data_IF_486882718382
#
_entry.id   IF_486882718382
#
_cell.length_a   1.000
_cell.length_b   1.000
_cell.length_c   1.000
_cell.angle_alpha   90.00
_cell.angle_beta   90.00
_cell.angle_gamma   90.00
#
_symmetry.space_group_name_H-M   'P 1'
#
loop_
_entity.id
_entity.type
_entity.pdbx_description
1 polymer ?
#
# COMPACT_ATOMS: atom_id res chain seq x y z
N UNK A 1 12.70 -80.33 14.44
CA UNK A 1 14.26 -79.68 14.07
C UNK A 1 14.39 -78.22 14.36
N UNK A 2 16.01 -77.97 14.82
CA UNK A 2 16.42 -76.54 14.73
C UNK A 2 15.80 -75.58 15.55
N UNK A 3 15.94 -74.90 16.39
CA UNK A 3 15.93 -73.98 17.21
C UNK A 3 16.84 -73.14 16.64
N UNK A 4 16.90 -71.26 16.45
CA UNK A 4 18.00 -70.44 16.12
C UNK A 4 17.55 -69.26 16.40
N UNK A 5 17.83 -68.33 17.50
CA UNK A 5 17.77 -67.81 18.39
C UNK A 5 19.28 -66.07 17.63
N UNK A 6 18.30 -65.32 18.41
CA UNK A 6 19.29 -64.21 18.00
C UNK A 6 19.91 -63.23 17.21
N UNK A 7 20.24 -62.25 16.64
CA UNK A 7 21.18 -61.17 17.14
C UNK A 7 20.41 -59.90 17.38
N UNK A 8 21.30 -58.77 17.86
CA UNK A 8 21.26 -57.43 18.65
C UNK A 8 22.15 -56.69 17.57
N UNK A 9 22.03 -55.64 16.97
CA UNK A 9 23.00 -54.67 16.63
C UNK A 9 22.69 -53.29 17.03
N UNK A 10 22.78 -52.65 17.76
CA UNK A 10 22.96 -51.28 17.86
C UNK A 10 24.32 -50.34 17.19
N UNK A 11 23.83 -49.44 16.57
CA UNK A 11 24.93 -48.52 15.90
C UNK A 11 24.60 -47.35 15.87
N UNK A 12 25.54 -46.67 17.67
CA UNK A 12 25.35 -45.85 17.07
C UNK A 12 27.08 -45.36 16.71
N UNK A 13 27.02 -44.23 15.66
CA UNK A 13 28.19 -43.54 15.13
C UNK A 13 27.94 -42.10 15.03
N UNK A 14 28.21 -41.13 16.25
CA UNK A 14 28.49 -40.09 16.12
C UNK A 14 29.97 -39.15 15.18
N UNK A 15 29.71 -38.45 14.24
CA UNK A 15 30.45 -37.60 13.86
C UNK A 15 30.24 -36.65 12.86
N UNK A 16 30.35 -35.34 12.77
CA UNK A 16 31.19 -34.35 12.90
C UNK A 16 30.85 -32.99 12.46
N UNK A 17 31.13 -31.77 13.35
CA UNK A 17 31.07 -31.16 12.22
C UNK A 17 31.83 -30.87 10.78
N UNK A 18 31.59 -30.04 10.04
CA UNK A 18 32.34 -29.56 8.91
C UNK A 18 32.00 -28.21 8.85
N UNK A 19 32.51 -27.37 8.92
CA UNK A 19 32.14 -25.98 8.48
C UNK A 19 31.48 -25.63 6.88
N UNK A 20 31.24 -23.99 6.80
CA UNK A 20 30.82 -23.18 5.33
C UNK A 20 30.03 -23.86 4.54
N UNK A 21 28.96 -23.32 4.47
CA UNK A 21 28.46 -22.07 3.48
C UNK A 21 27.11 -21.38 3.60
N UNK A 22 27.71 -20.29 3.96
CA UNK A 22 26.11 -19.05 3.98
C UNK A 22 25.05 -19.65 2.84
N UNK A 23 24.01 -19.93 3.26
CA UNK A 23 22.91 -19.66 2.58
C UNK A 23 21.97 -18.85 3.94
N UNK A 24 22.05 -17.52 3.09
CA UNK A 24 20.71 -16.90 4.13
C UNK A 24 19.23 -17.48 3.74
N UNK A 25 19.13 -17.92 4.60
CA UNK A 25 17.66 -19.01 4.79
C UNK A 25 16.78 -17.56 5.11
N UNK A 26 15.60 -17.15 3.84
CA UNK A 26 15.05 -16.16 4.40
C UNK A 26 13.86 -17.11 5.28
N UNK A 27 13.90 -16.12 6.10
CA UNK A 27 13.51 -17.19 7.82
C UNK A 27 11.85 -16.33 7.13
N UNK A 28 11.05 -17.15 7.34
CA UNK A 28 9.44 -16.71 6.97
C UNK A 28 9.22 -15.54 7.82
N UNK A 29 8.57 -14.33 7.42
CA UNK A 29 8.05 -13.56 8.15
C UNK A 29 7.14 -13.86 9.11
N UNK A 30 7.14 -14.14 10.32
CA UNK A 30 5.92 -14.48 11.15
C UNK A 30 4.92 -13.13 11.20
N UNK A 31 4.11 -12.78 10.62
CA UNK A 31 3.39 -11.67 10.27
C UNK A 31 2.90 -11.54 11.66
N UNK A 32 3.09 -10.42 12.17
CA UNK A 32 3.00 -9.26 13.32
C UNK A 32 1.87 -10.07 13.83
N UNK A 33 1.73 -9.72 15.18
CA UNK A 33 0.43 -9.73 15.36
C UNK A 33 -0.29 -8.50 15.65
N UNK A 34 -0.04 -7.60 15.57
CA UNK A 34 0.10 -6.24 15.76
C UNK A 34 -0.74 -5.49 14.58
N UNK A 35 -1.89 -4.97 14.80
CA UNK A 35 -2.16 -4.91 13.78
C UNK A 35 -3.13 -3.34 13.90
N UNK A 36 -3.40 -1.86 12.82
CA UNK A 36 -4.01 -0.81 13.14
C UNK A 36 -5.14 -1.03 12.93
N UNK A 37 -5.82 -0.64 14.30
CA UNK A 37 -7.10 -0.62 14.47
C UNK A 37 -8.13 0.59 13.90
N UNK A 38 -7.18 1.85 14.30
CA UNK A 38 -7.94 3.23 14.13
C UNK A 38 -6.73 4.38 13.36
N UNK A 39 -7.04 4.89 12.99
CA UNK A 39 -6.03 6.44 12.50
C UNK A 39 -7.54 7.15 12.78
N UNK A 40 -6.91 8.49 13.41
CA UNK A 40 -7.45 9.73 13.76
C UNK A 40 -6.95 10.84 12.80
N UNK A 41 -7.31 11.71 12.04
CA UNK A 41 -6.32 12.76 11.75
C UNK A 41 -6.96 14.19 12.34
N UNK A 42 -5.87 14.77 12.66
CA UNK A 42 -6.50 16.11 13.04
C UNK A 42 -6.14 17.09 12.43
N UNK A 43 -6.43 18.51 12.76
CA UNK A 43 -5.64 19.79 12.20
C UNK A 43 -4.81 20.60 12.86
N UNK A 44 -4.00 21.59 12.72
CA UNK A 44 -3.03 22.38 13.30
C UNK A 44 -3.98 22.43 14.94
N UNK A 45 -4.72 22.73 15.05
CA UNK A 45 -5.97 22.97 16.09
C UNK A 45 -6.14 21.72 17.03
N UNK A 46 -5.72 20.75 16.42
CA UNK A 46 -6.11 19.76 17.06
C UNK A 46 -7.40 18.92 17.05
N UNK A 47 -8.07 19.98 16.00
CA UNK A 47 -9.48 19.60 15.64
C UNK A 47 -9.64 18.12 14.91
N UNK A 48 -10.31 17.51 15.32
CA UNK A 48 -10.35 16.10 14.58
C UNK A 48 -11.27 15.94 12.86
N UNK A 49 -10.53 15.79 12.37
CA UNK A 49 -10.89 15.81 10.49
C UNK A 49 -11.20 14.72 10.52
N UNK A 50 -10.95 13.48 10.34
CA UNK A 50 -11.42 12.30 10.33
C UNK A 50 -10.75 11.12 10.91
N UNK A 51 -11.72 10.32 11.05
CA UNK A 51 -10.98 9.12 11.43
C UNK A 51 -11.38 7.75 10.41
N UNK A 52 -10.54 6.87 10.64
CA UNK A 52 -10.21 5.33 9.32
C UNK A 52 -10.65 4.48 10.53
N UNK A 53 -11.52 3.56 10.32
CA UNK A 53 -11.57 1.97 11.49
C UNK A 53 -11.24 1.11 10.36
N UNK A 54 -10.33 0.08 10.75
CA UNK A 54 -10.18 -1.14 10.29
C UNK A 54 -11.12 -2.26 10.72
N UNK A 55 -11.23 -3.33 9.80
CA UNK A 55 -11.95 -4.46 10.64
C UNK A 55 -10.98 -5.59 9.50
N UNK A 56 -10.53 -6.74 10.12
CA UNK A 56 -9.85 -7.88 9.93
C UNK A 56 -10.52 -9.51 10.20
N UNK A 57 -9.67 -9.94 9.55
CA UNK A 57 -9.92 -11.53 9.16
C UNK A 57 -8.14 -12.11 9.03
N UNK A 58 -8.28 -12.29 10.93
CA UNK A 58 -6.94 -12.21 11.05
C UNK A 58 -5.94 -11.44 10.52
N UNK A 59 -4.59 -11.92 9.64
CA UNK A 59 -3.88 -10.57 9.78
C UNK A 59 -4.55 -10.27 8.09
N UNK A 60 -5.68 -10.41 7.24
CA UNK A 60 -6.48 -9.58 6.51
C UNK A 60 -7.42 -8.66 6.12
N UNK A 61 -6.94 -7.84 6.18
CA UNK A 61 -7.74 -6.47 6.05
C UNK A 61 -9.39 -6.87 4.81
N UNK A 62 -10.58 -6.78 6.12
CA UNK A 62 -11.17 -6.73 5.00
C UNK A 62 -12.00 -5.77 4.67
N UNK A 63 -12.20 -4.58 5.35
CA UNK A 63 -12.38 -3.17 5.22
C UNK A 63 -11.64 -2.38 6.03
N UNK A 64 -11.57 -0.86 5.51
CA UNK A 64 -11.76 0.53 6.16
C UNK A 64 -12.63 1.26 5.68
N UNK A 65 -13.14 2.10 6.67
CA UNK A 65 -13.51 3.30 6.41
C UNK A 65 -13.71 4.79 6.93
N UNK A 66 -13.63 5.61 6.36
CA UNK A 66 -12.89 6.76 6.28
C UNK A 66 -14.19 7.20 6.73
N UNK A 67 -14.33 8.06 8.03
CA UNK A 67 -15.29 9.30 8.39
C UNK A 67 -14.67 10.35 8.12
N UNK A 68 -14.98 11.41 7.29
CA UNK A 68 -14.84 12.59 7.69
C UNK A 68 -15.66 13.93 8.60
N UNK A 69 -14.79 14.50 9.48
CA UNK A 69 -15.73 15.31 10.57
C UNK A 69 -15.85 16.43 10.20
N UNK A 70 -15.00 16.89 9.18
CA UNK A 70 -14.56 18.27 8.89
C UNK A 70 -15.66 18.29 7.21
N UNK A 71 -16.06 19.68 7.06
CA UNK A 71 -16.67 19.84 5.26
C UNK A 71 -15.24 20.29 4.60
N UNK A 72 -14.86 19.31 4.17
CA UNK A 72 -13.96 19.51 2.96
C UNK A 72 -14.69 20.92 1.87
N UNK A 73 -14.45 22.05 1.91
CA UNK A 73 -15.25 23.20 1.14
C UNK A 73 -14.43 23.30 -0.71
N UNK A 74 -15.21 22.49 -1.35
CA UNK A 74 -14.61 23.04 -2.78
C UNK A 74 -15.47 23.75 -2.98
N UNK A 75 -15.40 25.37 -3.67
CA UNK A 75 -16.14 26.36 -3.94
C UNK A 75 -17.69 26.57 -3.80
N UNK A 76 -17.64 27.08 -2.37
CA UNK A 76 -18.81 27.16 -1.25
C UNK A 76 -19.43 26.14 -1.51
N UNK A 77 -19.35 24.70 -1.89
CA UNK A 77 -19.84 23.05 -1.24
C UNK A 77 -19.33 22.85 -0.53
N UNK A 78 -19.43 22.59 0.89
CA UNK A 78 -18.94 22.23 2.17
C UNK A 78 -20.00 20.19 1.58
N UNK A 79 -18.96 19.07 1.59
CA UNK A 79 -19.16 17.78 1.54
C UNK A 79 -18.67 17.08 2.63
N UNK A 80 -19.70 16.21 3.42
CA UNK A 80 -19.24 15.35 4.34
C UNK A 80 -19.32 13.67 3.62
N UNK A 81 -18.23 13.40 3.58
CA UNK A 81 -18.23 12.09 2.69
C UNK A 81 -17.28 10.87 3.97
N UNK A 82 -18.32 9.66 3.59
CA UNK A 82 -17.75 8.47 4.49
C UNK A 82 -17.38 7.73 2.99
N UNK A 83 -16.00 7.37 2.89
CA UNK A 83 -15.62 6.39 2.15
C UNK A 83 -15.61 4.82 3.06
N UNK A 84 -16.08 3.60 2.10
CA UNK A 84 -15.85 2.52 2.33
C UNK A 84 -14.95 1.66 1.75
N UNK A 85 -13.90 1.36 2.01
CA UNK A 85 -13.13 0.02 1.04
C UNK A 85 -13.19 -0.95 1.40
N UNK A 86 -13.50 -2.08 0.67
CA UNK A 86 -13.41 -3.70 0.77
C UNK A 86 -12.48 -4.52 0.08
N UNK A 87 -11.55 -5.40 0.41
CA UNK A 87 -10.88 -5.92 0.20
C UNK A 87 -11.18 -7.30 -0.41
N UNK A 88 -10.55 -7.95 -1.60
CA UNK A 88 -11.17 -9.12 -1.89
C UNK A 88 -10.05 -10.37 -2.15
N UNK A 89 -9.73 -11.42 -1.34
CA UNK A 89 -8.44 -12.19 -1.10
C UNK A 89 -8.45 -13.21 -2.16
N UNK A 90 -7.57 -13.64 -2.73
CA UNK A 90 -7.36 -15.20 -3.12
C UNK A 90 -6.09 -15.69 -2.48
N UNK A 91 -6.06 -16.88 -1.79
CA UNK A 91 -5.11 -17.22 -0.90
C UNK A 91 -4.66 -15.82 0.16
N UNK A 92 -2.87 -15.45 0.04
CA UNK A 92 -2.77 -14.40 1.50
C UNK A 92 -2.49 -13.08 0.16
N UNK A 93 -3.47 -13.63 -1.32
CA UNK A 93 -2.93 -12.20 -2.07
C UNK A 93 -4.45 -11.67 -2.06
N UNK A 94 -3.92 -10.05 -2.15
CA UNK A 94 -5.38 -9.17 -2.29
C UNK A 94 -5.68 -9.01 -4.19
N UNK A 95 -7.03 -9.73 -4.76
CA UNK A 95 -7.22 -9.99 -5.95
C UNK A 95 -8.24 -8.33 -6.08
N UNK A 96 -8.87 -7.74 -5.48
CA UNK A 96 -9.77 -6.37 -5.50
C UNK A 96 -9.88 -5.93 -4.58
N UNK A 97 -9.82 -4.45 -4.68
CA UNK A 97 -10.01 -3.39 -3.97
C UNK A 97 -11.57 -2.53 -4.67
N UNK A 98 -12.34 -2.34 -3.64
CA UNK A 98 -13.46 -1.83 -3.86
C UNK A 98 -13.95 -0.78 -3.23
N UNK A 99 -14.31 0.70 -3.70
CA UNK A 99 -14.15 1.97 -3.08
C UNK A 99 -15.85 2.43 -3.13
N UNK A 100 -16.33 2.28 -1.81
CA UNK A 100 -17.79 3.02 -1.90
C UNK A 100 -17.74 4.40 -1.26
N UNK A 101 -18.34 5.51 -2.24
CA UNK A 101 -19.11 6.58 -1.20
C UNK A 101 -20.02 6.39 -0.54
N UNK A 102 -20.78 6.07 0.98
CA UNK A 102 -21.75 6.07 1.57
C UNK A 102 -22.52 7.67 1.99
N UNK A 103 -23.13 7.95 1.30
CA UNK A 103 -24.35 9.00 1.01
C UNK A 103 -25.52 8.54 1.53
N UNK A 104 -25.90 8.94 3.03
CA UNK A 104 -27.32 9.16 3.46
C UNK A 104 -27.57 7.17 3.23
N UNK A 105 -26.38 6.58 3.98
CA UNK A 105 -26.50 5.10 3.97
C UNK A 105 -26.80 4.02 2.68
N UNK A 106 -26.64 5.07 1.48
CA UNK A 106 -26.25 4.21 0.05
C UNK A 106 -24.84 4.24 -0.17
N UNK A 107 -24.48 2.95 -0.58
CA UNK A 107 -22.95 2.58 -0.80
C UNK A 107 -23.54 2.97 -2.30
N UNK A 108 -22.57 3.75 -3.21
CA UNK A 108 -22.25 4.34 -4.02
C UNK A 108 -20.91 3.59 -5.02
N UNK A 109 -20.53 2.72 -5.54
CA UNK A 109 -19.32 2.04 -5.71
C UNK A 109 -18.74 3.59 -6.81
N UNK A 110 -17.52 3.80 -6.34
CA UNK A 110 -16.91 5.11 -7.06
C UNK A 110 -15.40 4.66 -7.45
N UNK A 111 -14.68 3.42 -6.83
CA UNK A 111 -13.39 2.75 -7.86
C UNK A 111 -13.88 1.11 -7.53
N UNK A 112 -12.83 0.66 -8.48
CA UNK A 112 -12.70 -0.85 -8.38
C UNK A 112 -11.22 -0.99 -8.87
N UNK A 113 -10.29 -1.78 -8.07
CA UNK A 113 -9.03 -1.78 -8.97
C UNK A 113 -8.87 -3.56 -8.33
N UNK A 114 -8.73 -4.08 -9.68
CA UNK A 114 -8.55 -5.24 -9.72
C UNK A 114 -6.86 -5.83 -10.11
N UNK A 115 -6.44 -6.75 -9.29
CA UNK A 115 -4.98 -7.12 -9.43
C UNK A 115 -4.38 -8.64 -9.87
N UNK A 116 -3.65 -9.13 -10.57
CA UNK A 116 -3.56 -9.78 -11.55
C UNK A 116 -2.22 -10.00 -10.75
N UNK A 117 -1.93 -11.41 -10.51
CA UNK A 117 -0.42 -12.11 -10.25
C UNK A 117 -0.13 -13.38 -11.38
N UNK A 118 1.17 -13.74 -11.56
CA UNK A 118 1.59 -14.42 -12.02
C UNK A 118 1.65 -15.93 -11.25
N UNK A 119 1.94 -17.36 -11.43
CA UNK A 119 2.21 -18.12 -10.67
C UNK A 119 3.64 -18.27 -9.24
N UNK A 120 4.41 -16.62 -9.50
CA UNK A 120 5.20 -16.90 -8.38
C UNK A 120 4.51 -15.85 -7.62
N UNK A 121 3.52 -15.38 -7.90
CA UNK A 121 2.89 -14.30 -7.14
C UNK A 121 3.39 -13.20 -7.00
N UNK A 122 3.99 -12.91 -8.12
CA UNK A 122 4.30 -11.44 -8.77
C UNK A 122 3.24 -10.84 -9.36
N UNK A 123 3.15 -9.31 -8.88
CA UNK A 123 2.44 -8.46 -9.31
C UNK A 123 2.79 -8.27 -10.89
N UNK A 124 1.53 -8.86 -12.11
CA UNK A 124 1.56 -8.61 -13.40
C UNK A 124 0.90 -7.49 -14.32
N UNK A 125 -0.32 -6.67 -13.33
CA UNK A 125 -1.27 -6.26 -14.07
C UNK A 125 -2.06 -5.50 -12.68
N UNK A 126 -2.15 -4.35 -13.02
CA UNK A 126 -3.66 -3.79 -12.26
C UNK A 126 -4.67 -2.67 -13.34
N UNK A 127 -5.91 -2.73 -12.95
CA UNK A 127 -6.74 -2.34 -13.69
C UNK A 127 -7.72 -1.60 -12.91
N UNK A 128 -7.47 -0.39 -12.95
CA UNK A 128 -8.88 0.34 -11.70
C UNK A 128 -9.86 1.14 -13.03
N UNK A 129 -10.93 0.75 -12.25
CA UNK A 129 -12.35 1.65 -12.73
C UNK A 129 -12.99 2.12 -11.73
N UNK A 130 -12.92 3.74 -12.73
CA UNK A 130 -13.53 4.85 -11.47
C UNK A 130 -15.15 5.20 -12.37
N UNK A 131 -15.73 4.94 -11.54
CA UNK A 131 -17.00 5.29 -11.81
C UNK A 131 -17.38 6.80 -11.64
N UNK A 132 -18.38 6.81 -12.92
CA UNK A 132 -19.27 8.36 -12.96
C UNK A 132 -20.65 8.22 -12.98
N UNK A 133 -21.43 8.80 -12.87
CA UNK A 133 -22.93 9.11 -13.22
C UNK A 133 -22.77 8.41 -14.84
N UNK A 134 -22.44 8.63 -15.92
CA UNK A 134 -22.43 8.47 -17.40
C UNK A 134 -21.55 7.30 -17.88
N UNK A 135 -20.36 7.44 -17.25
CA UNK A 135 -19.28 6.66 -18.11
C UNK A 135 -18.46 6.15 -16.95
N UNK A 136 -17.30 5.20 -17.09
CA UNK A 136 -16.35 5.05 -16.00
C UNK A 136 -14.83 5.23 -16.99
N UNK A 137 -14.13 5.77 -16.41
CA UNK A 137 -12.98 5.40 -16.43
C UNK A 137 -11.72 4.50 -16.25
N UNK A 138 -10.92 3.82 -16.87
CA UNK A 138 -10.41 2.84 -17.08
C UNK A 138 -8.72 3.06 -16.83
N UNK A 139 -7.96 2.57 -15.90
CA UNK A 139 -6.62 2.33 -15.94
C UNK A 139 -6.23 1.31 -15.92
N UNK A 140 -5.28 0.67 -16.56
CA UNK A 140 -4.32 -0.18 -16.61
C UNK A 140 -3.13 -0.07 -16.54
N UNK A 141 -2.51 -0.49 -15.55
CA UNK A 141 -0.88 -0.87 -15.58
C UNK A 141 -0.44 -2.17 -15.73
N UNK A 142 0.64 -2.80 -16.63
CA UNK A 142 1.15 -3.61 -16.65
C UNK A 142 2.81 -3.81 -16.19
N UNK A 143 2.98 -4.14 -15.21
CA UNK A 143 4.28 -4.43 -14.86
C UNK A 143 5.33 -5.33 -15.44
N UNK A 144 6.39 -4.80 -15.60
CA UNK A 144 8.01 -5.93 -16.73
C UNK A 144 8.82 -6.20 -15.28
N UNK A 145 8.48 -7.02 -14.60
CA UNK A 145 10.28 -7.57 -13.65
C UNK A 145 11.35 -7.22 -14.23
N UNK A 146 12.17 -6.28 -14.17
CA UNK A 146 13.25 -6.67 -15.09
C UNK A 146 14.63 -7.18 -13.88
N UNK A 147 14.51 -6.77 -12.64
CA UNK A 147 15.04 -7.99 -11.77
C UNK A 147 14.48 -7.35 -9.81
N UNK A 148 15.37 -8.24 -9.13
CA UNK A 148 14.54 -8.03 -7.79
C UNK A 148 13.83 -6.63 -7.36
N UNK A 149 14.94 -5.55 -8.01
CA UNK A 149 14.52 -4.01 -7.78
C UNK A 149 13.90 -3.24 -8.61
N UNK A 150 13.85 -3.79 -9.96
CA UNK A 150 13.42 -2.87 -10.71
C UNK A 150 12.94 -3.41 -11.81
N UNK A 151 11.39 -2.82 -11.84
CA UNK A 151 10.38 -2.90 -12.32
C UNK A 151 9.86 -1.54 -13.61
N UNK A 152 9.79 -2.49 -14.87
CA UNK A 152 9.11 -1.48 -16.21
C UNK A 152 7.34 -1.91 -15.85
N UNK A 153 7.19 -0.50 -16.64
CA UNK A 153 5.49 -0.38 -16.48
C UNK A 153 5.27 0.42 -17.36
N UNK A 154 4.15 0.26 -18.12
CA UNK A 154 3.64 0.67 -19.60
C UNK A 154 1.90 1.02 -18.29
N UNK A 155 1.59 2.35 -18.34
CA UNK A 155 0.15 2.63 -18.25
C UNK A 155 -1.30 3.24 -19.20
N UNK A 156 -2.17 2.49 -19.04
CA UNK A 156 -3.27 2.60 -20.64
C UNK A 156 -4.63 3.49 -19.69
N UNK A 157 -5.28 4.22 -20.40
CA UNK A 157 -6.55 4.95 -20.32
C UNK A 157 -7.20 4.82 -21.11
N UNK A 158 -8.46 3.84 -21.07
CA UNK A 158 -9.58 4.24 -21.59
C UNK A 158 -10.77 4.84 -20.91
N UNK A 159 -11.73 4.85 -21.84
CA UNK A 159 -13.31 4.83 -20.55
C UNK A 159 -14.55 4.34 -21.35
N UNK A 160 -15.46 4.00 -20.68
CA UNK A 160 -16.63 2.95 -21.42
C UNK A 160 -17.25 3.39 -22.58
N UNK A 161 -17.19 4.84 -23.06
CA UNK A 161 -18.11 5.09 -24.15
C UNK A 161 -17.41 4.79 -25.17
N UNK A 162 -16.48 4.71 -26.03
CA UNK A 162 -15.82 4.24 -26.76
C UNK A 162 -14.29 2.82 -27.13
N UNK A 163 -14.66 2.92 -25.35
CA UNK A 163 -13.20 1.66 -25.10
C UNK A 163 -12.35 1.86 -26.01
N UNK A 164 -11.79 3.14 -26.58
CA UNK A 164 -10.64 2.82 -27.56
C UNK A 164 -9.08 2.85 -25.88
N UNK A 165 -8.03 2.21 -26.21
CA UNK A 165 -7.38 2.22 -25.07
C UNK A 165 -5.92 3.09 -25.75
N UNK A 166 -5.45 3.77 -25.03
CA UNK A 166 -4.05 4.83 -24.95
C UNK A 166 -3.20 4.77 -24.14
N UNK A 167 -2.11 4.20 -24.82
CA UNK A 167 -0.64 4.77 -23.44
C UNK A 167 -1.00 5.70 -23.26
N UNK A 168 -0.68 5.71 -22.08
CA UNK A 168 -0.46 7.85 -21.62
C UNK A 168 0.77 7.60 -20.46
N UNK A 169 1.59 6.42 -20.58
CA UNK A 169 2.79 6.16 -19.32
C UNK A 169 3.26 5.24 -19.60
N UNK A 170 4.40 5.73 -20.19
CA UNK A 170 5.57 4.08 -19.57
C UNK A 170 6.85 4.92 -18.53
N UNK A 171 7.25 3.93 -17.84
CA UNK A 171 8.41 4.05 -16.77
C UNK A 171 9.04 3.23 -16.23
N UNK A 172 9.34 3.39 -15.14
CA UNK A 172 10.19 2.17 -14.18
C UNK A 172 10.39 2.66 -12.51
N UNK A 173 10.25 1.77 -11.60
CA UNK A 173 10.21 2.02 -10.58
C UNK A 173 11.52 1.35 -9.77
N UNK A 174 12.12 1.82 -8.80
CA UNK A 174 13.48 1.26 -8.12
C UNK A 174 12.68 1.46 -6.95
N UNK A 175 13.52 0.19 -6.40
CA UNK A 175 13.03 -0.21 -4.91
C UNK A 175 14.41 -0.65 -4.42
N UNK A 176 13.92 -0.35 -2.55
CA UNK A 176 15.48 -0.45 -2.05
C UNK A 176 15.46 -1.69 -1.64
N UNK A 177 16.26 -2.28 -0.97
CA UNK A 177 16.67 -3.65 -0.11
C UNK A 177 15.36 -3.76 0.79
N UNK A 178 14.59 -2.84 1.24
CA UNK A 178 13.71 -3.64 2.10
C UNK A 178 12.17 -3.19 1.08
N UNK A 179 12.29 -2.96 0.25
CA UNK A 179 11.63 -2.95 -0.83
C UNK A 179 10.65 -1.61 -0.96
N UNK A 180 10.67 -0.58 -0.31
CA UNK A 180 10.67 0.66 -0.16
C UNK A 180 10.75 1.22 -1.76
N UNK A 181 9.92 2.12 -2.32
CA UNK A 181 9.70 2.62 -3.43
C UNK A 181 10.93 3.70 -3.46
N UNK A 182 11.75 3.71 -3.80
CA UNK A 182 13.09 5.10 -4.09
C UNK A 182 12.50 5.87 -4.85
N UNK A 183 12.07 5.85 -6.42
CA UNK A 183 12.26 6.70 -7.49
C UNK A 183 10.75 6.10 -8.41
N UNK A 184 10.23 6.64 -8.93
CA UNK A 184 9.52 6.34 -10.41
C UNK A 184 9.70 7.48 -11.15
N UNK A 185 10.21 7.22 -12.41
CA UNK A 185 10.77 8.02 -13.52
C UNK A 185 10.35 7.77 -14.77
N UNK A 186 10.17 8.30 -15.72
CA UNK A 186 9.51 8.04 -16.95
C UNK A 186 10.20 7.66 -18.42
N UNK A 187 10.19 6.60 -19.04
CA UNK A 187 10.91 6.05 -19.83
C UNK A 187 11.38 7.13 -20.87
N UNK A 188 10.21 7.70 -21.10
CA UNK A 188 9.96 8.54 -22.58
C UNK A 188 10.48 10.40 -22.27
N UNK A 189 10.52 10.33 -20.84
CA UNK A 189 10.86 12.03 -20.90
C UNK A 189 11.79 12.08 -19.55
N UNK A 190 12.82 12.99 -19.18
CA UNK A 190 13.79 12.82 -18.47
C UNK A 190 13.18 13.50 -17.02
N UNK A 191 11.62 13.64 -16.96
CA UNK A 191 11.30 14.01 -15.55
C UNK A 191 11.25 12.82 -14.84
N UNK A 192 11.69 13.21 -13.38
CA UNK A 192 11.91 12.26 -12.35
C UNK A 192 10.25 12.18 -12.16
N UNK A 193 9.37 11.76 -11.73
CA UNK A 193 8.11 11.56 -11.56
C UNK A 193 7.43 11.17 -9.80
N UNK A 194 9.06 11.05 -8.78
CA UNK A 194 9.20 11.03 -7.47
C UNK A 194 10.29 10.18 -6.89
N UNK A 195 10.57 11.15 -6.06
CA UNK A 195 11.48 10.46 -4.91
C UNK A 195 10.97 10.14 -3.47
N UNK A 196 11.23 9.12 -3.00
CA UNK A 196 10.58 9.20 -1.71
C UNK A 196 12.13 8.73 -0.27
N UNK A 197 11.73 9.32 0.54
CA UNK A 197 12.84 8.61 1.54
C UNK A 197 12.14 8.22 2.69
N UNK A 198 12.88 7.44 3.42
CA UNK A 198 11.79 6.56 4.04
C UNK A 198 12.77 6.26 5.56
N UNK A 199 11.83 5.80 6.75
CA UNK A 199 12.92 5.46 7.66
C UNK A 199 12.74 3.81 7.91
N UNK A 200 13.58 3.27 8.85
CA UNK A 200 13.82 1.68 8.91
C UNK A 200 12.89 0.68 9.92
N UNK A 201 11.79 1.72 10.70
CA UNK A 201 10.24 1.85 10.96
C UNK A 201 9.26 0.76 10.58
N UNK A 202 8.92 -0.04 11.62
CA UNK A 202 7.57 -0.56 11.02
C UNK A 202 6.36 0.50 10.56
N UNK A 203 5.50 0.11 9.50
CA UNK A 203 4.62 1.01 9.19
C UNK A 203 3.46 0.52 9.66
N UNK A 204 2.29 1.64 9.66
CA UNK A 204 1.17 0.93 10.57
C UNK A 204 0.53 -0.37 10.10
N UNK A 205 0.86 -0.80 8.31
CA UNK A 205 -0.07 -2.07 7.98
C UNK A 205 0.86 -2.80 7.75
N UNK A 206 2.04 -2.73 8.13
CA UNK A 206 3.03 -3.75 7.36
C UNK A 206 2.53 -5.09 8.01
N UNK A 207 1.91 -5.62 9.47
CA UNK A 207 1.38 -6.82 9.71
C UNK A 207 0.22 -7.32 8.72
N UNK A 208 0.14 -6.55 7.23
CA UNK A 208 -1.30 -6.45 6.34
C UNK A 208 -0.88 -7.74 5.29
N UNK A 209 -1.45 -8.78 5.27
CA UNK A 209 -1.26 -9.93 4.55
C UNK A 209 -1.38 -9.36 2.95
N UNK A 210 -0.91 -9.80 1.88
CA UNK A 210 -1.23 -8.99 0.53
C UNK A 210 -0.80 -7.96 0.03
N UNK A 211 -0.62 -6.52 0.87
CA UNK A 211 -0.56 -5.46 0.60
C UNK A 211 1.10 -5.32 0.13
N UNK A 212 1.81 -5.89 0.88
CA UNK A 212 3.44 -5.97 0.42
C UNK A 212 3.41 -6.51 -1.42
N UNK A 213 2.32 -7.28 -1.84
CA UNK A 213 2.46 -7.35 -3.23
C UNK A 213 2.14 -6.73 -3.83
N UNK A 214 1.03 -5.55 -3.50
CA UNK A 214 0.16 -4.24 -4.38
C UNK A 214 1.55 -3.35 -4.76
N UNK A 215 0.98 -2.60 -5.98
CA UNK A 215 2.17 -1.79 -5.99
C UNK A 215 1.45 -0.54 -7.26
N UNK A 216 1.03 0.39 -5.85
CA UNK A 216 -0.07 1.49 -5.96
C UNK A 216 0.87 2.81 -6.01
N UNK A 217 1.08 3.42 -7.18
CA UNK A 217 1.50 4.98 -6.86
C UNK A 217 0.00 5.75 -6.74
N UNK A 218 0.07 6.64 -5.61
CA UNK A 218 -1.08 7.79 -5.74
C UNK A 218 -1.02 8.34 -7.17
N UNK A 219 -0.77 7.82 -8.55
CA UNK A 219 -1.48 7.93 -9.51
C UNK A 219 -2.69 8.70 -9.16
N UNK A 220 -3.03 10.28 -9.42
CA UNK A 220 -4.81 10.31 -9.33
C UNK A 220 -5.49 10.13 -9.99
N UNK A 221 -6.60 10.13 -9.25
CA UNK A 221 -7.44 9.62 -10.63
C UNK A 221 -7.33 10.50 -11.64
N UNK A 222 -7.55 9.46 -13.03
CA UNK A 222 -7.71 10.72 -14.25
C UNK A 222 -8.71 11.79 -14.04
N UNK A 223 -9.63 11.59 -13.41
CA UNK A 223 -10.33 12.89 -12.85
C UNK A 223 -10.72 13.29 -11.22
N UNK A 224 -10.08 14.13 -11.11
CA UNK A 224 -10.26 14.77 -10.11
C UNK A 224 -10.95 14.29 -8.90
N UNK A 225 -10.92 12.82 -8.01
CA UNK A 225 -11.20 12.58 -6.43
C UNK A 225 -9.67 12.78 -5.61
N UNK A 226 -9.91 13.85 -5.59
CA UNK A 226 -8.60 14.30 -4.84
C UNK A 226 -8.68 13.70 -3.35
N UNK A 227 -10.10 13.11 -2.86
CA UNK A 227 -10.25 12.82 -1.69
C UNK A 227 -9.90 11.49 -1.44
N UNK A 228 -9.37 11.11 -2.45
CA UNK A 228 -9.40 9.32 -2.10
C UNK A 228 -7.89 8.88 -1.84
N UNK A 229 -7.38 9.39 -0.87
CA UNK A 229 -6.09 9.19 0.14
C UNK A 229 -6.18 7.76 0.24
N UNK A 230 -5.62 7.08 -0.45
CA UNK A 230 -5.65 5.57 0.08
C UNK A 230 -4.86 5.93 0.90
N UNK A 231 -4.59 5.29 2.47
CA UNK A 231 -3.39 4.78 3.30
C UNK A 231 -2.88 3.46 2.64
N UNK A 232 -2.95 3.04 1.71
CA UNK A 232 -2.20 1.51 1.27
C UNK A 232 -1.41 2.11 0.71
N UNK A 233 -0.08 1.83 1.57
CA UNK A 233 1.77 1.98 1.60
C UNK A 233 1.83 0.73 2.21
N UNK A 234 2.08 -0.15 0.93
CA UNK A 234 3.23 -1.65 1.69
C UNK A 234 4.93 -0.95 2.53
N UNK A 235 5.04 0.40 1.80
CA UNK A 235 6.75 1.12 2.28
C UNK A 235 6.57 1.24 3.64
N UNK A 236 7.82 1.10 3.88
CA UNK A 236 7.97 1.70 5.27
C UNK A 236 7.35 3.29 5.49
N UNK A 237 7.60 4.18 6.85
CA UNK A 237 7.47 5.39 6.88
C UNK A 237 7.93 6.49 5.85
N UNK A 238 7.16 6.96 5.13
CA UNK A 238 7.77 7.68 3.85
C UNK A 238 8.24 9.20 4.99
N UNK A 239 9.55 9.72 5.26
CA UNK A 239 9.40 10.45 5.43
C UNK A 239 9.92 11.85 4.77
N UNK A 240 9.94 11.49 3.57
CA UNK A 240 9.71 12.99 2.84
C UNK A 240 9.58 12.42 1.51
N UNK A 241 8.53 12.99 0.53
CA UNK A 241 8.35 12.27 -1.06
C UNK A 241 8.46 13.82 -1.92
N UNK A 242 8.89 13.69 -2.90
CA UNK A 242 9.39 14.87 -3.89
C UNK A 242 8.34 14.21 -5.20
N UNK A 243 7.59 14.75 -5.18
CA UNK A 243 6.52 14.48 -6.70
C UNK A 243 6.67 15.80 -7.51
N UNK A 244 6.94 15.41 -8.76
CA UNK A 244 7.02 16.56 -9.78
C UNK A 244 5.27 16.78 -10.06
N UNK A 245 5.10 18.46 -10.14
CA UNK A 245 4.19 18.91 -9.91
C UNK A 245 3.52 19.48 -8.39
N UNK A 246 4.01 18.71 -7.26
CA UNK A 246 3.29 18.80 -6.15
C UNK A 246 4.47 19.41 -4.93
N UNK A 247 3.88 19.81 -3.69
CA UNK A 247 4.97 20.86 -3.00
C UNK A 247 5.56 19.39 -2.25
N UNK A 248 7.29 19.43 -1.97
CA UNK A 248 7.72 18.56 -1.07
C UNK A 248 7.12 18.50 0.47
N UNK A 249 6.72 16.92 0.48
CA UNK A 249 5.93 16.35 1.29
C UNK A 249 6.99 16.02 2.44
N UNK A 250 6.85 16.06 3.40
CA UNK A 250 7.94 15.44 4.70
C UNK A 250 6.60 15.13 6.44
N UNK A 251 7.13 14.10 6.82
CA UNK A 251 7.04 13.45 7.66
C UNK A 251 7.75 13.16 8.96
N UNK A 252 6.85 12.97 10.46
CA UNK A 252 7.69 13.27 11.68
C UNK A 252 6.92 12.29 12.15
N UNK A 253 7.34 10.99 12.65
CA UNK A 253 7.12 10.61 13.49
C UNK A 253 7.48 9.56 14.68
N UNK A 254 6.55 9.71 15.68
CA UNK A 254 6.71 9.13 16.83
C UNK A 254 6.23 7.43 16.97
N UNK A 255 7.23 6.53 18.29
CA UNK A 255 6.48 5.43 18.03
C UNK A 255 6.54 4.61 19.42
N UNK A 256 5.32 3.83 18.93
CA UNK A 256 5.27 3.50 20.10
C UNK A 256 6.97 2.17 20.51
N UNK A 257 6.44 1.63 21.89
CA UNK A 257 7.22 0.21 22.23
C UNK A 257 6.96 -0.52 21.06
N UNK A 258 6.73 -0.84 20.65
CA UNK A 258 6.72 -2.24 19.34
C UNK A 258 6.91 -1.60 18.11
N UNK A 259 7.40 -0.22 18.02
CA UNK A 259 8.66 0.36 16.89
C UNK A 259 7.35 0.67 15.50
N UNK A 260 5.88 0.42 15.96
CA UNK A 260 4.91 1.02 15.38
C UNK A 260 4.84 2.35 15.25
N UNK A 261 4.44 3.03 14.65
CA UNK A 261 3.95 4.72 14.82
C UNK A 261 2.62 4.97 15.70
N UNK A 262 2.72 5.88 16.83
CA UNK A 262 1.76 6.62 17.47
C UNK A 262 0.94 7.46 17.24
N UNK A 263 2.11 8.60 16.12
CA UNK A 263 1.58 9.76 15.81
C UNK A 263 2.65 10.04 14.42
N UNK A 264 2.20 10.89 13.45
CA UNK A 264 2.50 10.67 12.44
C UNK A 264 2.53 12.31 12.06
N UNK A 265 3.14 13.41 11.60
CA UNK A 265 2.38 14.42 11.75
C UNK A 265 3.24 14.90 10.09
N UNK A 266 2.05 15.37 9.29
CA UNK A 266 2.60 15.93 7.89
C UNK A 266 2.74 17.19 7.81
N UNK A 267 3.43 17.93 7.17
CA UNK A 267 3.77 19.79 6.57
C UNK A 267 3.96 19.12 5.09
N UNK A 268 3.61 20.75 4.86
CA UNK A 268 4.46 20.36 3.35
C UNK A 268 4.87 22.22 3.40
N UNK A 269 6.38 22.38 2.97
CA UNK A 269 7.31 23.59 3.15
C UNK A 269 7.27 24.49 1.41
N UNK A 270 6.78 25.44 1.65
CA UNK A 270 6.64 26.54 0.31
C UNK A 270 7.36 27.89 0.42
N UNK A 271 8.57 28.28 0.42
CA UNK A 271 9.25 29.47 0.31
C UNK A 271 9.79 29.85 1.46
N UNK A 272 10.03 28.37 2.38
CA UNK A 272 10.36 28.94 3.95
C UNK A 272 9.06 28.63 4.61
N UNK A 273 8.04 28.42 4.40
CA UNK A 273 6.60 28.73 5.50
C UNK A 273 6.20 27.28 5.14
N UNK A 274 5.53 27.09 6.16
CA UNK A 274 4.33 25.55 6.38
C UNK A 274 3.29 25.99 5.77
N UNK A 275 2.61 25.51 4.51
CA UNK A 275 1.46 25.64 4.51
C UNK A 275 0.57 24.45 4.44
N UNK A 276 0.82 23.60 4.93
CA UNK A 276 0.26 22.21 5.34
C UNK A 276 0.41 21.73 6.35
N UNK A 277 -0.12 21.52 7.69
CA UNK A 277 -0.25 20.78 9.07
C UNK A 277 -1.36 20.37 9.22
N UNK A 278 -1.24 18.11 9.37
CA UNK A 278 -2.03 17.82 10.10
C UNK A 278 -1.41 16.70 10.77
N UNK A 279 -2.23 15.95 12.00
CA UNK A 279 -1.33 15.28 12.86
C UNK A 279 -2.27 13.76 12.06
N UNK A 280 -1.83 12.91 12.51
CA UNK A 280 -2.39 11.63 12.14
C UNK A 280 -1.56 10.74 13.87
N UNK A 281 -2.89 9.96 14.41
CA UNK A 281 -2.61 9.11 15.79
C UNK A 281 -3.13 7.73 14.83
N UNK A 282 -2.54 7.05 15.95
CA UNK A 282 -2.63 5.84 15.64
C UNK A 282 -2.73 4.76 16.35
N UNK A 283 -3.63 4.01 16.85
CA UNK A 283 -4.03 2.48 17.37
C UNK A 283 -4.00 1.83 16.94
N UNK A 284 -3.92 0.50 17.71
CA UNK A 284 -3.08 -0.81 17.42
C UNK A 284 -4.02 -1.83 18.55
N UNK A 285 -4.19 -2.98 18.09
CA UNK A 285 -4.47 -4.09 18.89
C UNK A 285 -3.49 -5.01 19.16
#
# INVERSE_FOLDING_TARGET
MKKITLILSVLMLVSSCSSDSSSESDTPVTPSSILVKKIIELDKDGKEMSTTDFVYNGNKIVSEVIAKKDLSVVGNIGFLYNYKTEYTYTGNLITSIKVKNIIANQDKLVLKTDFLYDSNEDLISSTREQYFDTFKGILRVVYAKINTNTVNCKMYSSDSRDNMETLVWEGKFSFDVNKNLIKSESLDASFLFGSFEYDTKSNPKKGVLGLNKIMFQEIPPLYNVSALQYHLHKFNNVLKSNISGSFPKFNQYTYNANGYPSEMKEYYIYNGNNIHDVTFQYFYE
#
